data_IF_710940369648
#
_entry.id   IF_710940369648
#
_cell.length_a   1.000
_cell.length_b   1.000
_cell.length_c   1.000
_cell.angle_alpha   90.00
_cell.angle_beta   90.00
_cell.angle_gamma   90.00
#
_symmetry.space_group_name_H-M   'P 1'
#
loop_
_entity.id
_entity.type
_entity.pdbx_description
1 polymer ?
#
# COMPACT_ATOMS: atom_id res chain seq x y z
N UNK A 1 -27.21 5.44 -31.18
CA UNK A 1 -26.53 4.12 -31.55
C UNK A 1 -25.76 3.73 -31.64
N UNK A 2 -24.71 4.83 -31.10
CA UNK A 2 -23.15 4.40 -30.54
C UNK A 2 -22.70 3.74 -29.26
N UNK A 3 -23.13 3.53 -28.69
CA UNK A 3 -22.86 3.63 -27.30
C UNK A 3 -23.00 1.78 -26.55
N UNK A 4 -23.78 1.09 -28.09
CA UNK A 4 -24.06 -0.78 -27.70
C UNK A 4 -23.12 -1.80 -28.37
N UNK A 5 -21.58 -1.05 -28.89
CA UNK A 5 -20.58 -1.47 -29.63
C UNK A 5 -19.58 -1.38 -28.61
N UNK A 6 -19.39 -0.27 -28.18
CA UNK A 6 -18.37 -0.12 -26.67
C UNK A 6 -17.16 -1.05 -25.92
N UNK A 7 -18.62 -1.70 -25.55
CA UNK A 7 -18.05 -2.92 -24.39
C UNK A 7 -17.73 -4.07 -24.51
N UNK A 8 -18.04 -4.84 -26.29
CA UNK A 8 -17.81 -5.53 -27.32
C UNK A 8 -16.32 -5.53 -27.56
N UNK A 9 -15.99 -4.55 -28.05
CA UNK A 9 -14.83 -4.08 -28.35
C UNK A 9 -13.40 -3.99 -27.57
N UNK A 10 -14.08 -3.49 -26.00
CA UNK A 10 -13.15 -3.14 -25.44
C UNK A 10 -13.07 -4.48 -24.39
N UNK A 11 -13.80 -5.80 -24.17
CA UNK A 11 -13.73 -7.04 -23.94
C UNK A 11 -12.99 -7.74 -24.82
N UNK A 12 -12.83 -7.82 -26.02
CA UNK A 12 -12.26 -8.98 -26.79
C UNK A 12 -10.90 -8.15 -26.26
N UNK A 13 -10.96 -6.61 -26.87
CA UNK A 13 -9.21 -6.07 -26.79
C UNK A 13 -8.78 -5.92 -25.13
N UNK A 14 -9.30 -6.51 -24.37
CA UNK A 14 -8.99 -6.73 -23.00
C UNK A 14 -7.83 -8.36 -23.10
N UNK A 15 -8.28 -9.11 -24.02
CA UNK A 15 -7.73 -10.51 -24.16
C UNK A 15 -8.24 -11.21 -23.00
N UNK A 16 -9.35 -10.90 -21.75
CA UNK A 16 -10.04 -11.81 -21.26
C UNK A 16 -11.06 -12.17 -21.56
N UNK A 17 -11.69 -11.81 -22.68
CA UNK A 17 -13.17 -11.98 -23.34
C UNK A 17 -13.03 -12.88 -25.03
N UNK A 18 -13.36 -13.76 -25.20
CA UNK A 18 -13.00 -14.48 -26.61
C UNK A 18 -14.79 -14.08 -27.41
N UNK A 19 -14.55 -13.96 -28.47
CA UNK A 19 -15.70 -13.76 -29.47
C UNK A 19 -17.04 -14.64 -29.09
N UNK A 20 -16.25 -16.14 -29.02
CA UNK A 20 -17.00 -17.08 -28.63
C UNK A 20 -17.77 -17.38 -27.56
N UNK A 21 -17.30 -16.43 -26.06
CA UNK A 21 -17.51 -16.49 -25.24
C UNK A 21 -18.76 -15.02 -24.94
N UNK A 22 -18.77 -14.09 -26.06
CA UNK A 22 -19.72 -12.99 -26.09
C UNK A 22 -21.05 -13.79 -26.71
N UNK A 23 -21.12 -14.58 -27.76
CA UNK A 23 -21.73 -15.03 -28.60
C UNK A 23 -22.22 -15.99 -27.75
N UNK A 24 -22.05 -17.26 -26.60
CA UNK A 24 -22.36 -17.63 -25.96
C UNK A 24 -23.22 -16.69 -24.72
N UNK A 25 -22.75 -16.22 -24.21
CA UNK A 25 -23.83 -14.97 -23.40
C UNK A 25 -24.57 -14.61 -23.93
N UNK A 26 -24.69 -13.77 -25.37
CA UNK A 26 -25.88 -13.46 -25.97
C UNK A 26 -26.59 -14.28 -26.43
N UNK A 27 -25.99 -15.71 -27.02
CA UNK A 27 -26.98 -17.08 -26.78
C UNK A 27 -28.05 -16.95 -25.45
N UNK A 28 -27.33 -17.56 -24.47
CA UNK A 28 -27.80 -17.56 -23.07
C UNK A 28 -29.05 -16.29 -22.75
N UNK A 29 -28.47 -15.71 -22.74
CA UNK A 29 -29.65 -14.69 -22.63
C UNK A 29 -31.22 -14.07 -23.71
N UNK A 30 -31.36 -15.07 -24.57
CA UNK A 30 -32.15 -15.10 -25.99
C UNK A 30 -32.80 -16.01 -25.51
N UNK A 31 -32.27 -17.08 -25.14
CA UNK A 31 -33.08 -18.74 -24.80
C UNK A 31 -34.09 -18.44 -23.27
N UNK A 32 -33.61 -17.27 -22.57
CA UNK A 32 -34.24 -17.40 -21.39
C UNK A 32 -35.63 -16.29 -22.00
N UNK A 33 -35.34 -15.63 -22.21
CA UNK A 33 -36.43 -14.78 -23.20
C UNK A 33 -37.51 -15.38 -24.14
N UNK A 34 -36.71 -16.02 -24.76
CA UNK A 34 -37.63 -16.85 -26.09
C UNK A 34 -38.78 -17.77 -25.42
N UNK A 35 -38.60 -18.49 -24.31
CA UNK A 35 -39.76 -19.09 -23.19
C UNK A 35 -40.53 -18.03 -22.56
N UNK A 36 -40.91 -16.89 -22.83
CA UNK A 36 -41.32 -15.50 -22.70
C UNK A 36 -42.04 -15.18 -23.68
N UNK A 37 -42.16 -15.59 -24.93
CA UNK A 37 -42.61 -14.97 -26.13
C UNK A 37 -42.20 -13.51 -26.30
N UNK A 38 -41.17 -13.07 -26.87
CA UNK A 38 -40.83 -11.91 -26.72
C UNK A 38 -39.90 -11.91 -28.06
N UNK A 39 -40.58 -11.63 -29.27
CA UNK A 39 -39.81 -11.43 -30.68
C UNK A 39 -38.73 -10.60 -30.36
N UNK A 40 -37.65 -10.28 -31.18
CA UNK A 40 -36.27 -9.74 -31.69
C UNK A 40 -35.90 -8.91 -30.29
N UNK A 41 -34.69 -9.23 -29.55
CA UNK A 41 -34.45 -8.30 -28.77
C UNK A 41 -33.42 -7.73 -29.00
N UNK A 42 -32.58 -6.49 -29.20
CA UNK A 42 -31.34 -6.13 -29.01
C UNK A 42 -30.50 -5.78 -27.29
N UNK A 43 -29.70 -6.76 -27.79
CA UNK A 43 -28.52 -7.07 -25.96
C UNK A 43 -28.02 -6.10 -26.04
N UNK A 44 -28.21 -5.40 -25.07
CA UNK A 44 -27.47 -4.21 -24.39
C UNK A 44 -26.71 -4.54 -23.76
N UNK A 45 -25.08 -3.81 -23.95
CA UNK A 45 -23.92 -4.59 -23.46
C UNK A 45 -23.72 -4.57 -21.55
N UNK A 46 -24.90 -4.05 -21.11
CA UNK A 46 -24.47 -4.06 -19.57
C UNK A 46 -25.70 -5.21 -19.34
N UNK A 47 -26.56 -5.88 -19.96
CA UNK A 47 -27.05 -7.03 -20.29
C UNK A 47 -25.62 -8.30 -20.12
N UNK A 48 -25.27 -8.41 -21.44
CA UNK A 48 -24.22 -8.91 -21.81
C UNK A 48 -23.04 -9.25 -20.93
N UNK A 49 -22.60 -7.45 -20.12
CA UNK A 49 -21.52 -7.81 -19.06
C UNK A 49 -21.79 -8.68 -18.02
N UNK A 50 -23.40 -8.34 -17.67
CA UNK A 50 -23.95 -9.07 -15.99
C UNK A 50 -23.86 -10.92 -16.60
N UNK A 51 -24.49 -11.38 -17.98
CA UNK A 51 -23.78 -12.60 -18.24
C UNK A 51 -22.54 -12.63 -17.97
N UNK A 52 -21.70 -12.46 -18.37
CA UNK A 52 -20.44 -12.91 -18.93
C UNK A 52 -19.87 -12.96 -17.08
N UNK A 53 -20.36 -12.14 -16.42
CA UNK A 53 -19.80 -12.22 -14.53
C UNK A 53 -20.63 -13.43 -14.03
N UNK A 54 -21.92 -13.91 -14.88
CA UNK A 54 -22.51 -15.21 -13.97
C UNK A 54 -22.11 -16.06 -14.74
N UNK A 55 -21.20 -16.49 -15.60
CA UNK A 55 -20.68 -17.53 -16.70
C UNK A 55 -19.18 -17.37 -16.23
N UNK A 56 -18.83 -16.73 -14.83
CA UNK A 56 -17.87 -16.43 -14.44
C UNK A 56 -16.44 -16.28 -15.15
N UNK A 57 -16.57 -15.53 -16.72
CA UNK A 57 -15.65 -15.18 -17.83
C UNK A 57 -14.55 -14.34 -17.28
N UNK A 58 -15.58 -13.17 -16.51
CA UNK A 58 -14.99 -11.99 -15.80
C UNK A 58 -15.46 -11.83 -14.41
N UNK A 59 -14.79 -10.63 -13.91
CA UNK A 59 -15.55 -10.52 -12.22
C UNK A 59 -16.12 -8.85 -12.51
N UNK A 60 -17.22 -8.60 -11.58
CA UNK A 60 -18.09 -7.26 -12.02
C UNK A 60 -17.02 -6.17 -12.05
N UNK A 61 -15.73 -6.31 -11.61
CA UNK A 61 -14.87 -5.01 -11.38
C UNK A 61 -14.24 -5.09 -12.87
N UNK A 62 -13.92 -6.25 -13.47
CA UNK A 62 -13.54 -5.77 -15.12
C UNK A 62 -14.95 -6.28 -15.80
N UNK A 63 -15.68 -6.00 -15.99
CA UNK A 63 -16.87 -5.75 -16.34
C UNK A 63 -16.98 -4.11 -16.55
N UNK A 64 -16.95 -3.56 -15.17
CA UNK A 64 -17.27 -2.24 -15.03
C UNK A 64 -15.90 -1.65 -15.71
N UNK A 65 -14.85 -2.02 -15.52
CA UNK A 65 -13.84 -1.57 -16.46
C UNK A 65 -14.21 -1.01 -17.69
N UNK A 66 -14.49 -2.25 -18.33
CA UNK A 66 -14.55 -2.60 -20.26
C UNK A 66 -16.23 -1.50 -20.40
N UNK A 67 -16.98 -1.53 -19.36
CA UNK A 67 -18.10 -0.66 -19.69
C UNK A 67 -17.55 0.65 -19.81
N UNK A 68 -16.55 1.22 -18.99
CA UNK A 68 -16.06 2.36 -19.38
C UNK A 68 -14.94 2.38 -20.75
N UNK A 69 -14.75 1.55 -20.96
CA UNK A 69 -13.34 1.62 -22.19
C UNK A 69 -12.24 1.23 -22.05
N UNK A 70 -12.09 0.92 -20.73
CA UNK A 70 -10.68 0.11 -20.20
C UNK A 70 -10.47 -1.02 -20.38
N UNK A 71 -9.48 -1.51 -21.09
CA UNK A 71 -9.43 -2.64 -21.76
C UNK A 71 -8.08 -2.95 -20.88
N UNK A 72 -6.76 -2.92 -20.51
CA UNK A 72 -5.39 -2.73 -19.71
C UNK A 72 -5.90 -3.22 -18.12
N UNK A 73 -6.29 -4.16 -18.36
CA UNK A 73 -6.72 -5.47 -17.04
C UNK A 73 -5.35 -6.47 -17.10
N UNK A 74 -4.30 -6.66 -17.74
CA UNK A 74 -2.96 -7.13 -17.35
C UNK A 74 -1.78 -6.17 -16.64
N UNK A 75 -1.40 -6.68 -16.42
CA UNK A 75 0.26 -6.31 -15.87
C UNK A 75 1.16 -7.53 -15.87
N UNK A 76 2.23 -7.30 -16.79
CA UNK A 76 2.91 -8.57 -16.76
C UNK A 76 2.43 -10.03 -17.15
N UNK A 77 2.46 -10.66 -15.97
CA UNK A 77 1.89 -12.11 -16.18
C UNK A 77 0.07 -12.30 -15.14
N UNK A 78 0.45 -11.13 -14.57
CA UNK A 78 -1.27 -10.76 -14.00
C UNK A 78 -2.26 -10.34 -14.54
N UNK A 79 -3.26 -10.80 -13.91
CA UNK A 79 -4.44 -10.22 -14.61
C UNK A 79 -5.54 -9.45 -13.47
N UNK A 80 -5.66 -8.52 -13.64
CA UNK A 80 -6.28 -7.79 -12.45
C UNK A 80 -7.90 -8.18 -12.28
N UNK A 81 -8.27 -8.54 -10.85
CA UNK A 81 -9.53 -9.11 -10.75
C UNK A 81 -10.09 -7.94 -9.92
N UNK A 82 -9.82 -7.01 -8.97
CA UNK A 82 -10.76 -6.54 -8.35
C UNK A 82 -9.62 -4.99 -8.00
N UNK A 83 -10.33 -4.13 -7.43
CA UNK A 83 -9.68 -3.12 -6.91
C UNK A 83 -9.26 -3.03 -5.54
N UNK A 84 -8.42 -3.15 -4.80
CA UNK A 84 -8.28 -3.17 -3.16
C UNK A 84 -8.41 -1.76 -2.34
N UNK A 85 -7.54 -0.94 -3.06
CA UNK A 85 -7.66 0.14 -2.35
C UNK A 85 -6.55 1.35 -2.78
N UNK A 86 -6.71 2.21 -2.46
CA UNK A 86 -5.45 3.58 -2.55
C UNK A 86 -4.05 3.93 -1.53
N UNK A 87 -3.43 3.95 -1.64
CA UNK A 87 -2.04 4.35 -0.35
C UNK A 87 -1.89 5.44 -0.83
N UNK A 88 -1.05 5.81 0.04
CA UNK A 88 0.20 7.23 -0.05
C UNK A 88 0.95 7.11 -1.42
N UNK A 89 1.35 5.27 -1.82
CA UNK A 89 2.72 5.61 -2.82
C UNK A 89 1.61 4.99 -3.93
N UNK A 90 0.30 5.07 -4.09
CA UNK A 90 -0.39 4.09 -5.23
C UNK A 90 -1.26 3.37 -5.29
N UNK A 91 -1.87 3.04 -5.81
CA UNK A 91 -3.11 2.21 -6.62
C UNK A 91 -2.62 0.75 -6.00
N UNK A 92 -4.05 -0.01 -4.94
CA UNK A 92 -3.29 -0.99 -5.25
C UNK A 92 -4.87 -2.40 -5.84
N UNK A 93 -4.29 -3.03 -6.34
CA UNK A 93 -5.32 -4.43 -7.46
C UNK A 93 -5.18 -5.74 -6.52
N UNK A 94 -6.33 -6.39 -6.84
CA UNK A 94 -6.11 -7.47 -6.81
C UNK A 94 -5.79 -8.35 -8.17
N UNK A 95 -5.16 -9.26 -8.35
CA UNK A 95 -4.83 -10.31 -9.08
C UNK A 95 -4.82 -11.29 -8.83
N UNK A 96 -4.43 -12.11 -10.32
CA UNK A 96 -4.55 -13.56 -10.42
C UNK A 96 -3.27 -13.81 -11.17
N UNK A 97 -2.50 -14.66 -10.71
CA UNK A 97 -0.98 -14.84 -11.98
C UNK A 97 -1.69 -16.15 -12.75
N UNK A 98 -1.47 -15.80 -13.84
CA UNK A 98 -2.11 -16.24 -15.58
C UNK A 98 -1.48 -18.00 -15.02
N UNK A 99 -0.27 -17.92 -14.99
CA UNK A 99 0.25 -19.65 -15.11
C UNK A 99 -0.15 -20.27 -13.45
N UNK A 100 0.29 -19.67 -12.53
CA UNK A 100 0.47 -20.15 -11.26
C UNK A 100 -1.22 -20.06 -10.05
N UNK A 101 -2.41 -19.36 -11.13
CA UNK A 101 -3.72 -19.72 -10.46
C UNK A 101 -3.12 -18.99 -8.98
N UNK A 102 -1.97 -18.64 -8.61
CA UNK A 102 -2.19 -17.79 -7.29
C UNK A 102 -2.74 -16.16 -7.37
N UNK A 103 -3.60 -16.22 -6.17
CA UNK A 103 -4.27 -14.85 -6.11
C UNK A 103 -2.53 -14.04 -5.36
N UNK A 104 -3.19 -12.56 -5.30
CA UNK A 104 -1.95 -11.45 -5.44
C UNK A 104 -2.45 -10.25 -4.98
N UNK A 105 -1.66 -9.35 -4.27
CA UNK A 105 -2.13 -7.48 -4.40
C UNK A 105 -0.91 -7.10 -5.22
N UNK A 106 -1.64 -5.86 -5.96
CA UNK A 106 -0.33 -5.41 -6.85
C UNK A 106 -0.42 -3.78 -6.23
N UNK A 107 0.43 -3.60 -6.04
CA UNK A 107 0.62 -1.98 -6.17
C UNK A 107 1.22 -1.48 -6.77
N UNK A 108 0.59 -0.61 -7.23
CA UNK A 108 1.20 0.22 -8.47
C UNK A 108 1.83 1.56 -8.37
N UNK A 109 2.70 1.80 -8.49
CA UNK A 109 3.32 3.61 -8.84
C UNK A 109 2.60 4.04 -9.70
N UNK A 110 2.28 5.57 -9.55
CA UNK A 110 1.24 6.19 -10.29
C UNK A 110 1.74 6.75 -11.45
N UNK A 111 1.57 6.42 -12.65
CA UNK A 111 2.26 7.22 -13.83
C UNK A 111 2.95 8.95 -13.61
N UNK A 112 1.71 9.73 -13.11
CA UNK A 112 1.98 10.91 -12.21
C UNK A 112 2.78 11.35 -11.30
N UNK A 113 3.76 10.12 -10.56
CA UNK A 113 4.58 9.76 -9.54
C UNK A 113 5.45 9.59 -10.07
N UNK A 114 5.91 9.42 -11.35
CA UNK A 114 6.87 8.28 -11.88
C UNK A 114 8.16 9.32 -12.04
N UNK A 115 8.99 10.13 -10.73
CA UNK A 115 9.73 10.83 -10.45
C UNK A 115 11.15 9.71 -10.43
N UNK A 116 12.04 10.55 -10.93
CA UNK A 116 13.32 9.34 -10.50
C UNK A 116 13.50 9.47 -9.07
N UNK A 117 12.98 10.45 -8.13
CA UNK A 117 13.12 10.29 -6.57
C UNK A 117 11.98 8.90 -6.35
N UNK A 118 10.68 9.41 -6.63
CA UNK A 118 9.48 8.17 -6.60
C UNK A 118 9.84 6.85 -7.06
N UNK A 119 10.72 6.51 -7.97
CA UNK A 119 11.09 5.56 -8.38
C UNK A 119 12.05 4.63 -7.94
N UNK A 120 13.26 5.38 -7.81
CA UNK A 120 14.30 5.10 -6.53
C UNK A 120 13.64 4.52 -5.18
N UNK A 121 12.29 5.73 -4.60
CA UNK A 121 11.96 4.98 -3.33
C UNK A 121 11.13 3.67 -3.33
N UNK A 122 10.45 3.59 -4.12
CA UNK A 122 9.27 2.54 -4.87
C UNK A 122 10.85 1.44 -4.84
N UNK A 123 11.67 1.12 -5.50
CA UNK A 123 12.72 0.27 -6.05
C UNK A 123 13.29 -0.46 -4.51
N UNK A 124 13.82 0.61 -3.48
CA UNK A 124 14.18 0.38 -2.04
C UNK A 124 12.96 -0.10 -1.25
N UNK A 125 12.09 0.52 -1.31
CA UNK A 125 10.61 -0.54 -0.92
C UNK A 125 10.78 -2.21 -0.82
N UNK A 126 11.15 -1.75 -2.56
CA UNK A 126 10.80 -3.57 -2.92
C UNK A 126 11.71 -4.45 -2.43
N UNK A 127 13.16 -3.50 -2.29
CA UNK A 127 14.41 -4.15 -2.17
C UNK A 127 14.41 -4.96 -0.82
N UNK A 128 13.93 -3.75 0.45
CA UNK A 128 13.31 -4.00 1.98
C UNK A 128 12.43 -5.38 2.02
N UNK A 129 11.34 -5.39 1.19
CA UNK A 129 10.16 -6.18 1.44
C UNK A 129 10.93 -7.60 1.00
N UNK A 130 11.09 -7.30 -0.08
CA UNK A 130 12.02 -9.15 -0.81
C UNK A 130 12.44 -9.60 0.36
N UNK A 131 13.44 -9.38 1.13
CA UNK A 131 14.51 -9.72 2.38
C UNK A 131 13.47 -10.37 3.59
N UNK A 132 12.48 -9.78 3.65
CA UNK A 132 11.61 -10.51 4.60
C UNK A 132 10.24 -11.31 4.27
N UNK A 133 10.48 -12.44 5.13
CA UNK A 133 9.68 -13.45 5.28
C UNK A 133 9.68 -14.02 6.57
N UNK A 134 7.81 -13.96 7.07
CA UNK A 134 7.40 -14.12 8.18
C UNK A 134 6.05 -14.04 8.48
N UNK A 135 5.47 -15.38 9.23
CA UNK A 135 4.24 -15.40 8.95
C UNK A 135 3.37 -13.76 9.13
N UNK A 136 3.82 -12.86 10.19
CA UNK A 136 3.01 -11.87 10.56
C UNK A 136 3.23 -10.07 9.28
N UNK A 137 4.33 -10.74 8.47
CA UNK A 137 4.50 -9.61 7.05
C UNK A 137 4.09 -10.36 5.86
N UNK A 138 3.35 -8.96 5.98
CA UNK A 138 2.75 -9.44 3.90
C UNK A 138 4.27 -9.56 3.08
N UNK A 139 4.15 -10.72 2.00
CA UNK A 139 5.48 -11.33 1.65
C UNK A 139 5.58 -10.52 0.10
N UNK A 140 6.18 -10.26 -0.17
CA UNK A 140 6.23 -9.74 -1.07
C UNK A 140 6.69 -11.41 -2.56
N UNK A 141 6.31 -11.03 -3.64
CA UNK A 141 6.09 -12.07 -4.54
C UNK A 141 7.13 -11.99 -6.18
N UNK A 142 7.06 -10.80 -6.31
CA UNK A 142 7.75 -10.33 -7.50
C UNK A 142 7.48 -9.09 -7.67
N UNK A 143 8.34 -8.12 -8.81
CA UNK A 143 8.26 -6.83 -9.14
C UNK A 143 8.50 -6.52 -10.42
N UNK A 144 7.65 -5.82 -11.17
CA UNK A 144 7.73 -5.47 -12.39
C UNK A 144 7.92 -4.05 -13.46
N UNK A 145 7.69 -4.35 -14.48
CA UNK A 145 7.51 -2.77 -15.09
C UNK A 145 6.54 -3.17 -16.53
N UNK A 146 5.22 -2.47 -16.52
CA UNK A 146 4.66 -2.85 -17.87
C UNK A 146 4.63 -1.65 -18.23
N UNK A 147 5.52 -1.00 -19.33
CA UNK A 147 5.39 0.27 -20.04
C UNK A 147 6.19 1.27 -19.20
N UNK A 148 5.36 2.42 -18.67
CA UNK A 148 5.78 3.28 -17.73
C UNK A 148 5.15 2.86 -16.55
N UNK A 149 4.90 1.93 -16.32
CA UNK A 149 3.91 1.29 -15.03
C UNK A 149 5.08 0.29 -14.23
N UNK A 150 5.59 1.36 -12.81
CA UNK A 150 6.03 0.28 -12.31
C UNK A 150 5.50 -0.62 -11.23
N UNK A 151 5.12 -1.64 -10.80
CA UNK A 151 4.42 -2.42 -9.76
C UNK A 151 5.58 -3.37 -8.49
N UNK A 152 4.79 -3.50 -7.80
CA UNK A 152 5.33 -4.68 -6.78
C UNK A 152 4.24 -5.51 -6.44
N UNK A 153 4.33 -7.06 -6.77
CA UNK A 153 3.32 -8.02 -5.98
C UNK A 153 3.25 -8.69 -4.68
N UNK A 154 2.73 -8.55 -4.18
CA UNK A 154 2.67 -9.25 -2.53
C UNK A 154 1.21 -9.99 -2.48
N UNK A 155 1.87 -10.81 -1.39
CA UNK A 155 0.74 -11.66 -0.70
C UNK A 155 -0.51 -10.72 -0.62
N UNK A 156 -1.86 -11.31 -1.24
CA UNK A 156 -2.92 -11.00 -0.97
C UNK A 156 -3.72 -11.35 0.21
N UNK A 157 -3.95 -10.55 1.15
CA UNK A 157 -4.29 -10.74 2.54
C UNK A 157 -5.76 -10.73 2.69
N UNK A 158 -6.82 -12.21 2.61
CA UNK A 158 -8.44 -11.83 2.86
C UNK A 158 -8.58 -10.77 4.00
N UNK A 159 -9.39 -10.56 4.30
CA UNK A 159 -9.64 -9.26 5.41
C UNK A 159 -9.65 -7.51 5.25
N UNK A 160 -9.21 -7.09 6.36
CA UNK A 160 -9.54 -5.81 6.19
C UNK A 160 -8.12 -5.30 6.95
N UNK A 161 -7.93 -4.01 6.94
CA UNK A 161 -7.35 -2.88 8.01
C UNK A 161 -7.83 -3.14 8.86
N UNK A 162 -6.53 -3.14 10.38
CA UNK A 162 -7.19 -3.20 11.15
C UNK A 162 -8.18 -1.70 11.86
N UNK A 163 -7.85 -0.73 11.17
CA UNK A 163 -8.51 0.34 11.37
C UNK A 163 -9.98 0.61 10.96
N UNK A 164 -9.94 -0.05 9.58
CA UNK A 164 -11.15 -0.42 8.85
C UNK A 164 -12.19 -1.35 9.88
N UNK A 165 -11.54 -2.25 10.44
CA UNK A 165 -12.20 -2.94 11.82
C UNK A 165 -12.17 -2.73 12.58
N UNK A 166 -11.80 -1.78 13.76
CA UNK A 166 -12.26 -0.82 14.81
C UNK A 166 -13.35 0.12 14.31
N UNK A 167 -13.46 0.77 13.19
CA UNK A 167 -14.09 1.57 12.44
C UNK A 167 -15.54 0.90 12.26
N UNK A 168 -15.58 -0.10 11.87
CA UNK A 168 -16.75 -0.81 11.62
C UNK A 168 -17.73 -1.36 12.75
N UNK A 169 -16.83 -1.90 13.90
CA UNK A 169 -17.16 -3.00 14.79
C UNK A 169 -17.17 -2.59 15.86
N UNK A 170 -16.33 -0.92 16.07
CA UNK A 170 -16.42 -0.39 17.22
C UNK A 170 -14.87 -1.07 18.07
N UNK A 171 -14.78 -0.59 19.42
CA UNK A 171 -13.32 -1.27 19.67
C UNK A 171 -13.80 -2.64 19.97
N UNK A 172 -11.91 -3.09 19.96
CA UNK A 172 -11.97 -4.33 20.07
C UNK A 172 -12.11 -4.81 21.78
N UNK A 173 -12.45 -6.42 21.83
CA UNK A 173 -11.62 -6.95 22.86
C UNK A 173 -10.36 -6.62 23.61
N UNK A 174 -9.88 -6.85 25.04
CA UNK A 174 -8.95 -6.63 25.48
C UNK A 174 -8.16 -7.80 24.70
N UNK A 175 -8.38 -8.79 24.23
CA UNK A 175 -8.05 -10.44 24.08
C UNK A 175 -7.96 -10.23 22.47
N UNK A 176 -8.42 -9.57 21.99
CA UNK A 176 -8.37 -9.12 20.38
C UNK A 176 -7.20 -8.41 19.92
N UNK A 177 -7.20 -7.28 20.90
CA UNK A 177 -6.35 -6.35 20.54
C UNK A 177 -5.20 -6.77 21.11
N UNK A 178 -5.04 -7.82 21.75
CA UNK A 178 -4.17 -7.91 22.05
C UNK A 178 -3.68 -8.96 21.13
N UNK A 179 -3.84 -10.09 20.87
CA UNK A 179 -3.52 -11.02 19.55
C UNK A 179 -3.00 -10.20 18.77
N UNK A 180 -3.70 -9.18 17.82
CA UNK A 180 -3.61 -8.98 16.89
C UNK A 180 -2.29 -8.07 16.92
N UNK A 181 -2.38 -7.37 17.89
CA UNK A 181 -0.93 -6.51 18.52
C UNK A 181 0.03 -7.14 18.56
N UNK A 182 0.41 -8.30 19.40
CA UNK A 182 1.05 -9.46 19.42
C UNK A 182 1.86 -10.14 18.60
N UNK A 183 0.77 -10.41 17.03
CA UNK A 183 1.16 -10.82 15.94
C UNK A 183 2.18 -9.97 15.70
N UNK A 184 1.27 -8.69 15.12
CA UNK A 184 2.33 -7.47 14.45
C UNK A 184 3.82 -7.21 15.18
N UNK A 185 3.48 -7.20 16.61
CA UNK A 185 4.65 -7.07 17.14
C UNK A 185 5.68 -8.12 16.91
N UNK A 186 5.25 -9.53 16.71
CA UNK A 186 6.33 -10.54 16.07
C UNK A 186 6.91 -10.88 14.78
N UNK A 187 5.92 -9.72 13.86
CA UNK A 187 6.32 -9.24 12.56
C UNK A 187 7.66 -8.04 12.77
N UNK A 188 7.10 -7.32 13.05
CA UNK A 188 7.93 -6.00 13.66
C UNK A 188 10.02 -6.57 14.48
N UNK A 189 9.51 -7.46 15.02
CA UNK A 189 10.77 -8.00 15.89
C UNK A 189 11.72 -8.81 14.81
N UNK A 190 10.99 -9.48 13.72
CA UNK A 190 11.55 -10.27 12.67
C UNK A 190 12.41 -8.99 11.43
N UNK A 191 11.49 -8.01 11.45
CA UNK A 191 11.83 -6.73 10.65
C UNK A 191 12.95 -6.00 10.88
N UNK A 192 12.88 -6.00 12.65
CA UNK A 192 14.19 -5.25 13.11
C UNK A 192 15.53 -5.76 13.56
N UNK A 193 15.31 -7.31 13.20
CA UNK A 193 16.27 -8.69 13.12
C UNK A 193 17.02 -8.38 11.91
N UNK A 194 16.34 -7.32 11.13
CA UNK A 194 17.23 -7.30 9.79
C UNK A 194 17.39 -5.90 9.38
N UNK A 195 17.97 -4.90 10.84
CA UNK A 195 18.39 -3.50 10.83
C UNK A 195 17.19 -3.07 10.16
N UNK A 196 15.53 -3.40 9.92
CA UNK A 196 14.84 -2.37 9.18
C UNK A 196 13.32 -2.16 10.21
N UNK A 197 13.55 -0.22 9.71
CA UNK A 197 12.53 -0.05 10.94
C UNK A 197 11.64 0.49 10.11
N UNK A 198 10.29 0.31 10.23
CA UNK A 198 8.76 0.45 9.55
C UNK A 198 8.57 2.13 9.43
N UNK A 199 8.62 2.67 10.63
CA UNK A 199 8.67 4.27 10.52
C UNK A 199 7.25 4.40 10.29
N UNK A 200 6.50 4.14 10.14
CA UNK A 200 4.81 3.82 9.90
C UNK A 200 3.90 2.91 9.93
N UNK A 201 4.17 2.21 11.59
CA UNK A 201 3.29 1.56 11.98
C UNK A 201 1.54 1.72 12.27
N UNK A 202 0.66 1.49 11.91
CA UNK A 202 -0.41 2.51 12.17
C UNK A 202 -1.56 1.35 11.84
N UNK A 203 -2.97 1.66 12.59
CA UNK A 203 -3.91 0.48 12.72
C UNK A 203 -4.39 0.64 10.99
N UNK A 204 -3.89 1.24 10.11
CA UNK A 204 -4.19 1.26 8.67
C UNK A 204 -3.18 0.21 7.84
N UNK A 205 -1.54 -0.03 8.32
CA UNK A 205 -0.96 -1.08 8.35
C UNK A 205 -0.68 -2.20 8.56
N UNK A 206 -1.88 -2.52 9.13
CA UNK A 206 -2.01 -4.00 9.74
C UNK A 206 -3.01 -4.38 9.34
N UNK A 207 -2.97 -5.44 8.67
CA UNK A 207 -3.99 -6.32 7.47
C UNK A 207 -4.05 -7.72 8.87
N UNK A 208 -5.89 -7.22 8.94
CA UNK A 208 -6.36 -8.81 9.82
C UNK A 208 -7.36 -9.79 8.93
N UNK A 209 -6.70 -10.74 8.89
CA UNK A 209 -8.25 -12.08 8.00
C UNK A 209 -8.84 -12.50 9.24
N UNK A 210 -10.22 -13.08 8.61
CA UNK A 210 -11.57 -13.02 9.32
C UNK A 210 -10.77 -14.15 10.21
N UNK A 211 -9.43 -14.78 10.12
CA UNK A 211 -9.28 -16.08 11.12
C UNK A 211 -8.37 -15.49 12.37
N UNK A 212 -8.11 -13.98 12.31
CA UNK A 212 -7.91 -13.08 13.08
C UNK A 212 -6.08 -13.33 13.21
N UNK A 213 -5.69 -13.79 11.96
CA UNK A 213 -4.58 -13.57 11.76
C UNK A 213 -4.07 -11.95 11.38
N UNK A 214 -2.88 -11.59 12.04
CA UNK A 214 -2.54 -10.27 11.55
C UNK A 214 -1.03 -10.06 11.22
N UNK A 215 -1.34 -8.99 9.90
CA UNK A 215 -0.17 -9.51 9.07
C UNK A 215 0.28 -7.38 8.95
N UNK A 216 2.11 -7.76 8.86
CA UNK A 216 1.88 -6.19 8.73
C UNK A 216 2.18 -5.68 7.31
N UNK A 217 2.12 -4.64 7.03
CA UNK A 217 1.87 -4.11 5.10
C UNK A 217 2.75 -2.96 5.54
N UNK A 218 2.82 -2.44 4.09
CA UNK A 218 3.54 -1.30 3.52
C UNK A 218 4.41 -0.95 4.14
N UNK A 219 5.60 -1.04 3.90
CA UNK A 219 7.06 -0.53 3.83
C UNK A 219 7.55 0.21 3.70
N UNK A 220 6.98 0.93 3.15
CA UNK A 220 7.01 1.68 1.53
C UNK A 220 7.65 3.13 2.68
N UNK A 221 7.85 3.60 4.03
CA UNK A 221 8.62 4.03 4.53
C UNK A 221 9.78 3.96 5.39
N UNK A 222 9.65 2.28 5.61
CA UNK A 222 11.06 1.56 5.95
C UNK A 222 12.23 2.14 6.04
N UNK A 223 13.45 2.28 6.45
CA UNK A 223 14.76 2.42 5.84
C UNK A 223 15.53 0.95 6.60
N UNK A 224 16.74 0.84 6.15
CA UNK A 224 18.13 0.46 7.42
C UNK A 224 18.53 1.18 7.67
N UNK A 225 18.66 1.26 9.21
CA UNK A 225 19.37 1.99 10.38
C UNK A 225 20.85 2.48 9.84
N UNK A 226 21.74 1.43 8.79
CA UNK A 226 22.91 1.79 8.08
C UNK A 226 23.19 2.38 6.60
N UNK A 227 21.68 2.58 6.60
CA UNK A 227 21.54 3.26 4.71
C UNK A 227 21.94 5.26 4.97
N UNK A 228 22.89 5.29 5.45
CA UNK A 228 23.63 6.68 5.17
C UNK A 228 23.23 7.51 3.65
N UNK A 229 22.32 7.02 2.77
CA UNK A 229 22.39 7.22 1.82
C UNK A 229 20.62 7.82 1.49
N UNK A 230 19.43 7.30 2.51
CA UNK A 230 18.41 7.56 2.28
C UNK A 230 18.25 9.11 2.21
N UNK A 231 17.16 9.66 0.88
CA UNK A 231 17.45 11.19 0.93
C UNK A 231 15.97 11.06 2.23
N UNK A 232 15.63 9.97 2.80
CA UNK A 232 14.42 10.46 4.08
C UNK A 232 14.85 11.23 4.86
N UNK A 233 16.35 10.78 5.27
CA UNK A 233 16.74 10.59 6.48
C UNK A 233 16.95 12.37 6.95
N UNK A 234 16.54 12.23 8.50
CA UNK A 234 16.09 13.57 8.61
C UNK A 234 14.37 14.47 8.53
N UNK A 235 14.33 14.07 7.84
CA UNK A 235 12.60 14.28 7.20
C UNK A 235 11.64 13.81 8.13
N UNK A 236 10.69 14.06 9.14
CA UNK A 236 9.58 14.08 9.68
C UNK A 236 8.51 13.09 9.03
N UNK A 237 8.72 11.88 8.55
CA UNK A 237 7.56 10.72 7.43
C UNK A 237 6.66 9.83 8.53
N UNK A 238 5.52 9.64 8.05
CA UNK A 238 4.31 8.78 9.20
C UNK A 238 2.59 9.55 9.10
N UNK A 239 2.22 9.07 9.68
CA UNK A 239 1.02 9.58 10.20
C UNK A 239 0.95 10.14 11.27
N UNK A 240 0.46 11.36 11.10
CA UNK A 240 0.87 12.18 12.45
C UNK A 240 0.10 12.22 14.03
N UNK A 241 -0.97 10.84 13.59
CA UNK A 241 -1.32 10.51 14.99
C UNK A 241 -0.66 9.32 15.53
N UNK A 242 0.38 8.68 15.12
CA UNK A 242 1.53 7.60 15.42
C UNK A 242 2.22 7.79 15.38
N UNK A 243 2.96 8.91 15.51
CA UNK A 243 4.41 9.65 15.28
C UNK A 243 5.27 9.54 16.58
N UNK A 244 6.18 8.70 16.73
CA UNK A 244 6.85 8.86 18.05
C UNK A 244 7.27 10.18 18.16
N UNK A 245 7.96 10.63 19.81
CA UNK A 245 8.74 11.98 19.80
C UNK A 245 9.96 11.77 19.07
N UNK A 246 10.50 11.22 19.32
CA UNK A 246 11.58 10.83 18.10
C UNK A 246 11.79 11.10 16.62
N UNK A 247 10.75 10.69 16.20
CA UNK A 247 10.14 11.37 14.64
C UNK A 247 10.07 12.35 14.94
N UNK A 248 9.13 13.35 15.58
CA UNK A 248 9.56 14.59 15.33
C UNK A 248 10.66 15.01 15.94
N UNK A 249 11.50 15.46 16.54
CA UNK A 249 12.05 15.81 17.31
C UNK A 249 13.67 15.55 16.57
N UNK A 250 14.05 14.71 16.65
CA UNK A 250 15.61 14.16 16.16
C UNK A 250 15.41 13.35 14.71
N UNK A 251 14.74 13.08 14.15
CA UNK A 251 14.49 12.37 12.68
C UNK A 251 15.55 11.48 12.40
N UNK A 252 16.50 12.34 12.43
CA UNK A 252 18.02 11.38 12.23
C UNK A 252 18.44 10.39 13.34
N UNK A 253 17.29 10.40 14.45
CA UNK A 253 17.92 8.86 15.70
C UNK A 253 16.81 7.94 15.87
N UNK A 254 15.91 8.18 14.71
CA UNK A 254 15.03 6.95 14.78
C UNK A 254 15.98 5.73 14.91
N UNK A 255 15.13 5.13 15.22
CA UNK A 255 15.45 3.26 15.77
C UNK A 255 14.50 2.68 15.87
N UNK A 256 14.61 1.21 15.80
CA UNK A 256 13.78 0.10 15.97
C UNK A 256 12.66 0.58 17.11
N UNK A 257 12.35 1.04 18.59
CA UNK A 257 12.16 1.40 19.37
C UNK A 257 10.97 3.03 18.98
N UNK A 258 11.08 3.08 18.17
CA UNK A 258 10.19 4.44 17.77
C UNK A 258 8.86 3.31 16.94
N UNK A 259 9.16 2.41 16.25
CA UNK A 259 7.94 1.18 15.62
C UNK A 259 7.17 0.82 17.12
N UNK A 260 7.67 1.11 17.86
CA UNK A 260 7.16 0.39 19.31
C UNK A 260 6.17 1.36 20.33
N UNK A 261 6.98 2.68 19.92
CA UNK A 261 5.57 3.87 20.28
C UNK A 261 4.42 3.75 19.60
N UNK A 262 4.43 3.40 18.13
CA UNK A 262 3.76 3.44 17.22
C UNK A 262 2.45 2.57 17.14
N UNK A 263 3.12 1.16 17.49
CA UNK A 263 2.35 0.37 17.81
C UNK A 263 1.54 0.08 19.15
N UNK A 264 2.32 0.83 20.34
CA UNK A 264 1.54 1.27 21.61
C UNK A 264 0.20 2.48 21.05
N UNK A 265 0.22 3.09 20.47
CA UNK A 265 -0.52 3.75 19.67
C UNK A 265 -1.83 3.58 19.15
N UNK A 266 -1.21 2.21 18.55
CA UNK A 266 -2.10 1.17 17.78
C UNK A 266 -3.25 0.80 18.96
N UNK A 267 -2.35 -0.16 19.77
CA UNK A 267 -2.85 -0.70 20.74
C UNK A 267 -3.83 0.20 21.69
N UNK A 268 -3.61 1.39 21.71
CA UNK A 268 -4.34 2.12 22.57
C UNK A 268 -5.76 2.35 21.46
N UNK A 269 -5.53 2.87 19.78
CA UNK A 269 -6.85 3.16 19.04
C UNK A 269 -7.64 1.42 19.47
N UNK A 270 -6.66 0.41 19.11
CA UNK A 270 -7.78 -0.55 19.47
C UNK A 270 -8.79 -1.15 20.22
N UNK A 271 -8.52 -0.72 21.39
CA UNK A 271 -9.08 -0.82 22.54
C UNK A 271 -9.78 0.58 23.24
N UNK A 272 -10.08 1.21 22.85
CA UNK A 272 -10.44 2.57 22.96
C UNK A 272 -11.17 3.05 21.85
N UNK A 273 -11.17 2.57 20.37
CA UNK A 273 -11.50 3.12 19.65
C UNK A 273 -11.28 4.64 18.75
N UNK A 274 -10.19 5.15 20.46
CA UNK A 274 -9.85 6.14 19.37
C UNK A 274 -8.21 6.78 19.48
N UNK A 275 -7.88 7.89 18.35
CA UNK A 275 -6.83 7.39 18.36
C UNK A 275 -6.17 8.35 19.86
N UNK A 276 -4.76 8.32 20.56
CA UNK A 276 -4.55 8.63 21.64
C UNK A 276 -4.17 10.52 21.95
N UNK A 277 -4.30 11.30 20.87
CA UNK A 277 -4.42 12.47 20.87
C UNK A 277 -5.91 13.14 19.80
N UNK A 278 -6.71 12.85 19.90
CA UNK A 278 -7.79 13.09 18.48
C UNK A 278 -7.88 14.97 18.33
N UNK A 279 -8.26 15.32 17.64
CA UNK A 279 -8.56 16.53 16.68
C UNK A 279 -7.20 17.53 16.78
N UNK A 280 -7.22 18.56 15.73
CA UNK A 280 -6.21 19.51 15.79
C UNK A 280 -5.46 19.17 14.64
N UNK A 281 -4.70 19.93 14.36
CA UNK A 281 -3.96 20.06 13.08
C UNK A 281 -2.98 19.40 13.08
N UNK A 282 -1.81 18.41 12.26
CA UNK A 282 -0.69 17.44 12.18
C UNK A 282 -0.05 18.29 13.61
N UNK A 283 0.68 19.55 12.99
CA UNK A 283 1.40 20.15 14.09
C UNK A 283 1.38 20.48 15.46
N UNK A 284 -0.23 20.46 15.93
CA UNK A 284 -0.66 20.23 16.94
C UNK A 284 -0.90 18.57 17.79
N UNK A 285 -1.20 17.84 16.83
CA UNK A 285 -0.61 16.23 17.29
C UNK A 285 0.79 16.21 17.55
N UNK A 286 1.50 16.30 16.74
CA UNK A 286 2.81 16.40 16.93
C UNK A 286 3.81 16.56 18.38
N UNK A 287 3.32 17.97 18.61
CA UNK A 287 3.39 18.63 19.66
C UNK A 287 3.09 17.66 21.01
N UNK A 288 1.70 17.24 20.58
CA UNK A 288 0.82 16.54 21.87
C UNK A 288 1.27 15.08 21.90
N UNK A 289 2.07 14.84 20.94
CA UNK A 289 2.98 13.26 21.18
C UNK A 289 4.09 13.35 22.00
N UNK A 290 4.98 14.68 21.69
CA UNK A 290 6.15 15.41 22.58
C UNK A 290 5.68 15.16 23.85
N UNK A 291 4.71 15.98 24.31
CA UNK A 291 4.27 16.91 25.50
C UNK A 291 3.03 16.21 26.81
N UNK A 292 2.01 15.62 26.06
CA UNK A 292 1.01 15.28 26.59
C UNK A 292 0.93 13.66 27.27
N UNK A 293 -0.13 13.39 27.81
CA UNK A 293 -0.08 12.01 28.02
C UNK A 293 -1.74 12.02 27.63
N UNK A 294 -1.75 10.51 26.61
CA UNK A 294 -3.28 10.54 26.25
C UNK A 294 -4.06 10.29 27.04
N UNK A 295 -5.19 10.04 27.36
CA UNK A 295 -6.45 9.92 28.49
C UNK A 295 -6.15 8.29 28.75
N UNK A 296 -6.68 8.29 29.99
CA UNK A 296 -6.76 6.90 30.30
C UNK A 296 -7.50 6.11 29.87
N UNK A 297 -7.10 4.79 29.24
CA UNK A 297 -8.43 4.24 28.36
C UNK A 297 -9.12 3.66 28.89
N UNK A 298 -8.96 3.70 30.18
CA UNK A 298 -10.43 3.19 31.09
C UNK A 298 -11.53 4.10 30.53
N UNK A 299 -11.07 5.38 30.44
CA UNK A 299 -12.21 6.47 30.37
C UNK A 299 -12.99 5.88 28.71
N UNK A 300 -12.86 5.11 27.98
CA UNK A 300 -13.53 4.81 26.93
C UNK A 300 -13.62 3.27 26.92
N UNK A 301 -12.93 2.01 27.59
CA UNK A 301 -13.54 1.10 28.02
C UNK A 301 -12.39 0.56 29.23
N UNK A 302 -13.88 0.50 30.22
CA UNK A 302 -13.76 -0.17 31.51
C UNK A 302 -13.05 -1.48 31.76
N UNK A 303 -13.02 -2.20 30.49
CA UNK A 303 -12.76 -3.92 30.76
C UNK A 303 -11.21 -3.50 30.82
N UNK A 304 -10.60 -2.69 30.21
CA UNK A 304 -9.04 -2.23 30.37
C UNK A 304 -8.20 -3.38 32.03
N UNK A 305 -7.71 -3.99 32.31
CA UNK A 305 -7.13 -3.46 33.43
C UNK A 305 -5.64 -2.70 33.58
N UNK A 306 -5.77 -2.32 35.06
CA UNK A 306 -4.72 -1.73 35.02
C UNK A 306 -3.10 -2.03 34.57
N UNK A 307 -3.28 -3.38 34.56
CA UNK A 307 -1.69 -4.45 34.23
C UNK A 307 -1.58 -3.64 32.63
N UNK A 308 -2.85 -3.77 31.97
CA UNK A 308 -3.15 -3.47 30.03
C UNK A 308 -2.50 -2.09 30.05
N UNK A 309 -3.35 -1.12 30.76
CA UNK A 309 -3.31 -0.09 30.62
C UNK A 309 -1.28 0.63 30.96
N UNK A 310 -0.60 -0.23 31.67
CA UNK A 310 0.77 0.21 32.64
C UNK A 310 1.71 -0.46 31.04
N UNK A 311 0.97 -1.53 30.42
CA UNK A 311 1.67 -1.86 29.44
C UNK A 311 1.70 -0.95 27.71
N UNK A 312 0.36 -0.27 27.70
CA UNK A 312 0.78 0.57 26.92
C UNK A 312 1.30 1.70 27.26
N UNK A 313 1.16 2.49 28.44
CA UNK A 313 1.91 3.29 28.93
C UNK A 313 3.48 3.18 28.63
N UNK A 314 3.76 2.03 29.18
CA UNK A 314 5.36 1.63 28.51
C UNK A 314 5.94 1.72 27.33
N UNK A 315 4.89 0.73 26.54
CA UNK A 315 4.88 1.43 24.96
C UNK A 315 5.06 2.41 24.87
N UNK A 316 4.10 3.50 25.13
CA UNK A 316 4.19 4.52 25.11
C UNK A 316 4.95 6.35 25.33
N UNK A 317 5.61 5.36 26.22
CA UNK A 317 7.24 6.56 26.90
C UNK A 317 7.56 7.11 25.85
N UNK A 318 7.54 8.76 26.63
CA UNK A 318 8.37 9.52 25.52
C UNK A 318 9.92 9.27 25.41
N UNK A 319 10.31 8.91 26.44
CA UNK A 319 11.77 8.57 26.13
C UNK A 319 11.76 7.42 25.59
N UNK A 320 12.55 7.63 24.28
CA UNK A 320 13.14 5.93 23.92
C UNK A 320 13.89 4.88 24.86
N UNK A 321 14.59 5.30 25.59
CA UNK A 321 15.41 4.54 26.95
C UNK A 321 14.76 3.95 27.66
N UNK A 322 13.34 4.54 28.20
CA UNK A 322 12.35 4.07 29.27
C UNK A 322 11.39 3.28 28.52
N UNK A 323 11.44 3.17 27.22
CA UNK A 323 10.41 2.70 26.47
C UNK A 323 11.07 1.52 26.36
N UNK A 324 9.76 0.04 26.15
CA UNK A 324 9.89 -1.24 26.21
C UNK A 324 11.17 -0.90 24.65
N UNK A 325 12.16 -2.06 24.81
CA UNK A 325 13.42 -1.91 23.91
C UNK A 325 13.31 -3.03 23.00
N UNK A 326 12.42 -4.17 22.49
CA UNK A 326 12.21 -4.69 21.23
C UNK A 326 10.72 -5.18 21.02
N UNK A 327 10.93 -5.37 19.78
CA UNK A 327 8.79 -5.54 19.82
C UNK A 327 8.70 -7.22 20.08
N UNK A 328 9.68 -8.11 20.30
CA UNK A 328 9.82 -9.46 20.85
C UNK A 328 9.13 -8.96 22.36
N UNK A 329 9.58 -8.10 23.06
CA UNK A 329 9.41 -8.05 24.52
C UNK A 329 7.92 -7.98 24.66
N UNK A 330 7.84 -6.75 23.74
CA UNK A 330 5.80 -6.47 23.23
C UNK A 330 5.39 -7.15 23.14
N UNK A 331 5.69 -8.57 22.62
CA UNK A 331 4.58 -10.01 21.66
C UNK A 331 4.88 -10.71 23.18
N UNK A 332 5.98 -10.72 23.98
CA UNK A 332 5.68 -11.76 25.07
C UNK A 332 5.16 -10.81 26.20
N UNK A 333 5.13 -9.69 26.46
CA UNK A 333 4.16 -9.07 27.66
C UNK A 333 2.66 -9.01 27.16
N UNK A 334 2.47 -9.16 25.59
CA UNK A 334 0.90 -8.76 25.53
C UNK A 334 0.06 -10.73 25.54
N UNK A 335 1.10 -11.87 25.76
CA UNK A 335 0.83 -13.05 25.72
C UNK A 335 -0.23 -13.81 26.52
N UNK A 336 0.05 -12.84 28.03
CA UNK A 336 -1.67 -13.52 28.97
C UNK A 336 -3.12 -13.13 28.45
N UNK A 337 -2.85 -12.09 27.77
CA UNK A 337 -4.25 -11.48 27.43
C UNK A 337 -4.62 -12.09 26.11
N UNK A 338 -3.65 -12.50 24.89
CA UNK A 338 -3.34 -13.18 24.02
C UNK A 338 -4.03 -14.47 23.73
N UNK A 339 -5.10 -14.88 23.93
CA UNK A 339 -6.19 -16.33 23.74
C UNK A 339 -6.06 -16.62 22.75
N UNK A 340 -5.98 -17.91 22.15
CA UNK A 340 -6.22 -18.28 20.19
C UNK A 340 -7.91 -18.48 20.04
N UNK A 341 -8.66 -18.81 21.05
CA UNK A 341 -10.22 -19.14 20.97
C UNK A 341 -10.62 -17.59 20.31
N UNK A 342 -9.94 -16.45 20.55
CA UNK A 342 -10.70 -15.13 20.59
C UNK A 342 -10.62 -14.68 18.97
N UNK A 343 -9.79 -15.55 17.68
CA UNK A 343 -9.96 -15.12 16.86
C UNK A 343 -10.52 -15.22 15.67
N UNK A 344 -11.84 -16.57 16.17
CA UNK A 344 -12.77 -15.93 15.08
C UNK A 344 -13.54 -14.44 14.75
N UNK A 345 -12.93 -14.02 14.14
CA UNK A 345 -14.04 -12.56 13.52
C UNK A 345 -15.01 -13.45 12.54
N UNK A 346 -16.01 -12.91 12.67
CA UNK A 346 -17.37 -13.44 11.94
C UNK A 346 -17.18 -13.25 10.37
N UNK A 347 -17.57 -14.27 9.66
CA UNK A 347 -17.70 -14.60 8.08
C UNK A 347 -18.13 -12.90 7.67
N UNK A 348 -19.14 -12.24 8.33
CA UNK A 348 -19.03 -10.72 7.41
C UNK A 348 -17.92 -9.53 7.10
N UNK A 349 -16.55 -9.98 7.64
CA UNK A 349 -15.73 -9.24 7.34
C UNK A 349 -14.96 -9.15 5.74
N UNK A 350 -15.93 -10.35 4.97
CA UNK A 350 -15.40 -10.42 4.01
C UNK A 350 -15.45 -9.06 3.39
N UNK A 351 -14.50 -8.16 2.51
CA UNK A 351 -14.20 -6.90 1.90
C UNK A 351 -15.91 -6.61 1.11
N UNK A 352 -16.75 -5.96 1.30
CA UNK A 352 -17.96 -5.14 0.42
C UNK A 352 -17.61 -5.89 -0.91
N UNK A 353 -18.31 -6.22 -1.38
CA UNK A 353 -18.07 -6.53 -2.65
C UNK A 353 -17.92 -5.20 -3.87
N UNK A 354 -16.80 -4.88 -4.42
CA UNK A 354 -16.78 -3.73 -5.13
C UNK A 354 -18.22 -2.88 -5.91
N UNK A 355 -18.48 -1.95 -5.54
CA UNK A 355 -19.39 -1.39 -6.20
C UNK A 355 -18.67 0.19 -7.12
N UNK A 356 -18.92 0.20 -8.19
CA UNK A 356 -18.86 1.42 -9.13
C UNK A 356 -18.86 2.61 -8.52
N UNK A 357 -18.02 3.42 -8.30
CA UNK A 357 -18.32 4.69 -7.84
C UNK A 357 -19.64 5.03 -8.79
N UNK A 358 -20.27 6.19 -7.99
CA UNK A 358 -21.78 6.94 -8.95
C UNK A 358 -20.98 7.45 -10.31
N UNK A 359 -21.31 7.11 -11.07
CA UNK A 359 -21.46 7.84 -12.48
C UNK A 359 -21.96 9.63 -12.48
N UNK A 360 -20.69 9.85 -12.12
CA UNK A 360 -20.83 11.89 -12.37
C UNK A 360 -20.94 11.56 -13.81
N UNK A 361 -21.71 12.30 -14.66
CA UNK A 361 -21.95 12.26 -16.12
C UNK A 361 -20.24 13.31 -16.65
N UNK A 362 -19.44 12.80 -16.24
CA UNK A 362 -18.17 13.35 -17.72
C UNK A 362 -18.40 13.62 -19.18
N UNK A 363 -18.21 14.99 -19.94
CA UNK A 363 -18.56 15.40 -20.97
C UNK A 363 -17.35 14.29 -21.66
N UNK A 364 -17.58 14.00 -22.69
CA UNK A 364 -16.63 12.88 -23.56
C UNK A 364 -15.51 14.06 -23.79
N UNK A 365 -14.46 14.23 -23.42
CA UNK A 365 -13.02 14.57 -23.67
C UNK A 365 -12.13 13.44 -23.99
N UNK A 366 -11.47 13.08 -25.49
CA UNK A 366 -10.57 12.23 -25.90
C UNK A 366 -9.38 11.65 -24.68
N UNK A 367 -10.02 10.73 -24.12
CA UNK A 367 -8.63 10.04 -23.09
C UNK A 367 -8.14 9.00 -23.48
N UNK A 368 -6.80 9.22 -23.65
CA UNK A 368 -6.02 8.15 -24.38
C UNK A 368 -5.79 6.78 -23.26
N UNK A 369 -5.98 5.82 -23.98
CA UNK A 369 -6.12 4.27 -23.37
C UNK A 369 -5.09 3.62 -22.66
N UNK A 370 -3.95 4.51 -22.76
CA UNK A 370 -2.80 4.16 -21.21
C UNK A 370 -3.42 4.85 -20.04
N UNK A 371 -4.94 5.26 -19.45
CA UNK A 371 -4.51 5.69 -18.59
C UNK A 371 -5.24 5.25 -17.56
N UNK A 372 -5.50 3.74 -17.28
CA UNK A 372 -5.77 3.34 -15.74
C UNK A 372 -5.26 3.80 -14.70
N UNK A 373 -4.21 4.55 -14.74
CA UNK A 373 -3.89 5.26 -13.06
C UNK A 373 -4.31 6.34 -13.21
N UNK A 374 -4.08 7.15 -14.24
CA UNK A 374 -4.52 8.97 -14.52
C UNK A 374 -5.97 9.05 -13.95
N UNK A 375 -7.32 7.67 -14.44
CA UNK A 375 -8.38 8.49 -14.03
C UNK A 375 -8.79 8.33 -12.69
N UNK A 376 -8.15 7.43 -12.07
CA UNK A 376 -8.66 7.80 -10.58
C UNK A 376 -8.04 8.68 -9.53
N UNK A 377 -7.48 9.27 -10.13
CA UNK A 377 -6.28 10.51 -9.70
C UNK A 377 -6.90 11.56 -9.76
N UNK A 378 -7.63 12.29 -10.44
CA UNK A 378 -8.81 13.25 -10.85
C UNK A 378 -9.57 14.32 -9.66
N UNK A 379 -9.97 12.62 -9.13
CA UNK A 379 -11.13 13.10 -7.74
C UNK A 379 -10.58 13.35 -6.72
N UNK A 380 -8.74 13.01 -6.42
CA UNK A 380 -8.15 13.59 -4.97
C UNK A 380 -7.67 14.96 -4.76
N UNK A 381 -8.07 15.81 -6.43
CA UNK A 381 -7.09 17.11 -6.02
C UNK A 381 -8.46 18.18 -5.52
N UNK A 382 -9.76 17.89 -5.29
CA UNK A 382 -10.87 18.34 -4.91
C UNK A 382 -10.70 18.17 -3.69
N UNK A 383 -10.47 18.06 -2.57
CA UNK A 383 -10.40 17.99 -1.04
C UNK A 383 -9.56 18.90 -0.61
N UNK A 384 -9.16 20.14 -1.20
CA UNK A 384 -9.04 21.43 -0.39
C UNK A 384 -10.06 22.23 -0.11
N UNK A 385 -10.27 22.34 1.23
CA UNK A 385 -11.44 23.57 1.10
C UNK A 385 -11.44 24.84 0.73
N UNK A 386 -12.10 25.27 -0.34
CA UNK A 386 -12.29 26.09 -0.50
C UNK A 386 -12.83 27.35 0.60
N UNK A 387 -12.25 28.27 1.46
CA UNK A 387 -12.87 29.15 2.03
C UNK A 387 -13.65 30.75 0.84
N UNK A 388 -14.34 30.67 0.62
CA UNK A 388 -15.48 31.50 -0.12
C UNK A 388 -15.53 32.31 0.80
N UNK A 389 -14.44 33.28 1.71
CA UNK A 389 -15.46 34.23 2.06
C UNK A 389 -15.63 35.90 0.91
N UNK A 390 -16.99 35.66 0.49
CA UNK A 390 -17.46 37.05 -0.32
C UNK A 390 -17.02 38.25 0.71
N UNK A 391 -16.98 39.21 -0.40
CA UNK A 391 -16.47 40.70 0.34
C UNK A 391 -18.31 41.30 -0.25
N UNK A 392 -19.03 41.31 0.68
CA UNK A 392 -19.77 42.35 0.53
C UNK A 392 -19.20 43.92 0.28
N UNK A 393 -19.93 44.68 -0.75
CA UNK A 393 -19.30 46.33 -0.72
C UNK A 393 -20.33 46.95 -0.09
N UNK A 394 -20.23 47.43 0.67
CA UNK A 394 -20.68 48.87 1.15
C UNK A 394 -20.19 50.25 1.19
N UNK A 395 -20.29 51.17 0.29
CA UNK A 395 -19.61 52.26 -0.18
C UNK A 395 -19.68 53.07 1.46
N UNK A 396 -18.99 54.40 1.58
CA UNK A 396 -18.75 54.99 2.28
C UNK A 396 -17.08 55.53 2.19
N UNK A 397 -16.95 56.94 1.22
CA UNK A 397 -15.50 57.69 1.26
C UNK A 397 -16.21 58.95 2.18
N UNK A 398 -15.17 59.85 2.06
CA UNK A 398 -13.63 59.77 2.09
C UNK A 398 -12.95 60.61 3.61
N UNK A 399 -11.72 60.36 3.73
CA UNK A 399 -11.00 61.02 4.99
C UNK A 399 -9.38 60.98 5.06
N UNK A 400 -8.74 62.28 5.07
CA UNK A 400 -7.45 62.11 4.31
C UNK A 400 -6.70 61.90 5.95
N UNK A 401 -5.66 61.06 5.52
CA UNK A 401 -4.41 61.79 6.30
C UNK A 401 -3.01 60.67 5.40
N UNK A 402 -2.16 61.99 5.27
CA UNK A 402 -0.85 61.72 4.87
C UNK A 402 0.28 61.02 6.20
N UNK A 403 0.85 59.94 4.99
CA UNK A 403 2.60 58.98 5.65
C UNK A 403 2.84 58.39 4.89
N UNK A 404 4.28 59.23 4.14
CA UNK A 404 5.15 58.60 3.63
C UNK A 404 6.03 57.39 4.18
N UNK A 405 5.82 56.32 3.37
CA UNK A 405 7.28 55.71 3.80
C UNK A 405 8.08 54.89 2.71
N UNK A 406 8.67 54.93 1.99
CA UNK A 406 10.32 54.52 1.41
C UNK A 406 9.87 53.23 0.84
N UNK A 407 9.85 52.94 -0.70
CA UNK A 407 10.28 52.09 -1.38
C UNK A 407 11.90 51.31 -1.34
N UNK A 408 12.20 50.02 -1.32
CA UNK A 408 13.61 49.79 -1.60
C UNK A 408 13.10 48.81 -2.16
N UNK A 409 13.49 49.10 -3.56
CA UNK A 409 13.86 48.06 -5.09
C UNK A 409 15.19 47.62 -4.82
N UNK A 410 15.23 46.08 -4.26
CA UNK A 410 16.32 44.94 -4.53
C UNK A 410 16.56 44.81 -6.26
N UNK A 411 17.34 45.48 -7.01
CA UNK A 411 17.84 44.85 -8.28
C UNK A 411 18.53 43.64 -8.10
N UNK A 412 18.44 42.70 -8.71
CA UNK A 412 18.53 41.27 -9.44
C UNK A 412 20.20 41.48 -9.51
N UNK A 413 21.43 40.41 -8.87
CA UNK A 413 22.40 40.67 -9.19
C UNK A 413 22.91 40.29 -10.67
N UNK A 414 23.87 40.30 -11.25
CA UNK A 414 24.35 40.28 -12.59
C UNK A 414 24.73 38.95 -13.07
N UNK A 415 24.78 38.96 -14.16
CA UNK A 415 25.05 37.39 -15.04
C UNK A 415 26.79 37.36 -14.97
N UNK A 416 27.35 35.60 -14.29
CA UNK A 416 28.33 35.55 -14.08
C UNK A 416 29.14 35.32 -15.89
N UNK A 417 30.04 36.15 -16.55
CA UNK A 417 31.07 35.65 -17.63
C UNK A 417 31.63 34.63 -17.17
N UNK A 418 31.62 33.28 -18.78
CA UNK A 418 32.77 32.68 -18.97
C UNK A 418 33.91 32.73 -18.57
N UNK A 419 34.52 32.58 -17.98
CA UNK A 419 36.15 32.42 -18.32
C UNK A 419 36.93 31.16 -18.21
N UNK A 420 37.02 30.84 -19.33
CA UNK A 420 38.34 29.47 -19.65
C UNK A 420 39.27 29.40 -18.03
N UNK A 421 38.74 27.65 -17.73
CA UNK A 421 40.21 27.17 -17.55
C UNK A 421 40.18 25.91 -17.57
N UNK A 422 41.45 25.80 -18.75
CA UNK A 422 41.90 24.33 -19.25
C UNK A 422 42.62 24.27 -17.98
N UNK A 423 42.26 23.19 -17.43
CA UNK A 423 43.32 22.25 -16.34
C UNK A 423 43.27 20.63 -16.91
N UNK A 424 44.51 20.44 -17.54
CA UNK A 424 44.99 18.87 -17.80
C UNK A 424 44.29 18.00 -16.96
N UNK A 425 43.95 16.52 -17.25
CA UNK A 425 44.03 15.28 -16.74
C UNK A 425 44.63 14.65 -17.49
N UNK A 426 45.61 14.05 -17.09
CA UNK A 426 46.40 13.40 -17.52
C UNK A 426 45.55 11.57 -17.79
N UNK A 427 45.23 11.03 -18.49
CA UNK A 427 44.86 9.42 -18.86
C UNK A 427 45.67 8.83 -18.02
N UNK A 428 44.94 8.00 -17.25
CA UNK A 428 44.95 6.64 -16.21
C UNK A 428 44.64 5.13 -16.99
N UNK A 429 45.08 4.80 -17.64
CA UNK A 429 44.87 3.26 -17.75
C UNK A 429 43.24 2.56 -18.24
N UNK A 430 43.88 1.90 -19.12
CA UNK A 430 42.65 0.76 -19.52
C UNK A 430 42.11 0.09 -18.46
N UNK A 431 40.66 -0.04 -18.70
CA UNK A 431 39.98 -1.75 -18.13
C UNK A 431 40.54 -3.04 -18.75
N UNK A 432 40.59 -4.01 -18.72
CA UNK A 432 41.07 -4.95 -18.81
C UNK A 432 39.70 -5.26 -19.39
N UNK A 433 39.19 -5.73 -20.43
CA UNK A 433 38.38 -6.18 -20.96
C UNK A 433 38.30 -7.72 -21.28
N UNK A 434 38.38 -8.54 -20.72
CA UNK A 434 38.62 -9.93 -20.89
C UNK A 434 38.58 -11.00 -19.66
N UNK A 435 37.19 -11.49 -19.50
CA UNK A 435 36.43 -13.08 -18.23
C UNK A 435 37.24 -13.90 -18.25
N UNK A 436 38.26 -14.41 -17.81
CA UNK A 436 38.74 -15.89 -18.45
C UNK A 436 37.97 -16.66 -17.78
N UNK A 437 37.79 -17.64 -19.34
CA UNK A 437 36.94 -18.65 -19.88
C UNK A 437 37.27 -19.61 -18.77
N UNK A 438 37.69 -19.94 -17.88
CA UNK A 438 38.15 -20.94 -17.37
C UNK A 438 37.11 -21.35 -15.91
N UNK A 439 36.42 -20.31 -15.83
CA UNK A 439 35.32 -20.52 -14.54
C UNK A 439 34.34 -21.54 -14.44
N UNK A 440 33.63 -21.35 -16.19
CA UNK A 440 32.29 -22.45 -16.78
C UNK A 440 32.67 -23.43 -17.04
N UNK A 441 34.53 -24.31 -17.29
CA UNK A 441 34.10 -25.68 -17.36
C UNK A 441 34.01 -26.54 -15.52
N UNK A 442 34.47 -25.70 -15.06
CA UNK A 442 34.50 -26.11 -13.17
C UNK A 442 33.07 -26.26 -13.19
N UNK A 443 32.39 -25.24 -12.93
CA UNK A 443 31.38 -25.68 -12.73
C UNK A 443 30.18 -26.61 -13.52
N UNK A 444 30.23 -26.73 -14.87
CA UNK A 444 29.95 -28.10 -15.53
C UNK A 444 30.11 -29.61 -14.81
N UNK A 445 31.47 -29.94 -14.39
CA UNK A 445 31.93 -31.00 -14.00
C UNK A 445 31.53 -31.20 -12.63
N UNK A 446 31.12 -30.34 -11.63
CA UNK A 446 30.38 -30.13 -10.45
C UNK A 446 29.28 -30.33 -10.01
N UNK A 447 27.99 -30.38 -11.49
CA UNK A 447 26.68 -30.51 -11.81
C UNK A 447 26.81 -31.95 -12.09
N UNK A 448 27.57 -32.38 -13.18
CA UNK A 448 27.59 -34.20 -13.76
C UNK A 448 28.00 -34.90 -12.53
N UNK A 449 28.49 -34.38 -11.80
CA UNK A 449 29.25 -35.19 -10.35
C UNK A 449 28.28 -35.26 -9.14
N UNK A 450 27.17 -34.37 -9.08
CA UNK A 450 26.12 -34.46 -8.49
C UNK A 450 24.90 -35.40 -9.06
N UNK A 451 24.66 -35.41 -9.73
CA UNK A 451 23.52 -36.19 -10.69
C UNK A 451 24.36 -37.84 -10.65
N UNK A 452 25.56 -37.76 -11.00
CA UNK A 452 26.05 -39.64 -11.28
C UNK A 452 26.13 -40.02 -9.28
N UNK A 453 26.09 -39.01 -8.11
CA UNK A 453 26.10 -39.78 -7.28
C UNK A 453 25.00 -40.04 -6.65
N UNK A 454 23.65 -38.97 -7.22
CA UNK A 454 22.46 -39.16 -6.64
C UNK A 454 21.69 -39.99 -7.33
N UNK A 455 22.22 -40.61 -8.69
CA UNK A 455 22.03 -41.75 -9.34
C UNK A 455 22.30 -42.88 -8.63
N UNK A 456 23.58 -43.06 -8.31
CA UNK A 456 24.18 -44.79 -7.43
C UNK A 456 23.26 -44.73 -6.08
N UNK A 457 23.33 -43.49 -5.01
CA UNK A 457 22.55 -43.75 -3.80
C UNK A 457 21.34 -44.43 -4.72
N UNK A 458 20.47 -43.55 -5.39
CA UNK A 458 19.34 -44.36 -5.18
C UNK A 458 19.16 -45.72 -6.09
N UNK A 459 19.88 -46.25 -7.14
CA UNK A 459 20.09 -48.00 -7.05
C UNK A 459 20.52 -48.68 -5.81
N UNK A 460 21.32 -47.84 -5.31
CA UNK A 460 21.94 -48.80 -3.81
C UNK A 460 20.64 -48.40 -2.61
N UNK A 461 19.88 -48.13 -3.05
CA UNK A 461 18.65 -47.48 -1.90
C UNK A 461 17.48 -48.79 -1.94
N UNK A 462 17.38 -49.24 -3.60
CA UNK A 462 16.73 -49.78 -4.16
C UNK A 462 16.90 -51.21 -4.30
N UNK A 463 18.34 -51.49 -4.27
CA UNK A 463 18.51 -53.16 -3.43
C UNK A 463 18.59 -53.49 -2.17
N UNK A 464 18.26 -52.68 -1.64
CA UNK A 464 18.23 -53.00 -0.13
C UNK A 464 16.55 -53.07 0.06
N UNK A 465 15.80 -52.86 -0.27
CA UNK A 465 14.01 -53.12 -0.64
C UNK A 465 13.81 -54.13 -1.41
#
# INVERSE_FOLDING_TARGET
MSDNRKFRETAVASGLVTEDQLRLAAAQILQKKNSKGVQTIEISDKKLATQLVKMKVITAYQADQMMSGRHKLKLGAYVITDWIGQGGMGQVFKAIHQMLGRESAIKVLPLHKNTPDSIANFRREIIAQAKLDHPNLVRAFDAGEDGNVHYLVVEYVPGTDLRRLVRTKGRLTVQQAANIVKLAAEGLSHAHEKDLIHRDVKPGNILVTPEGIAKVSDLGLAYYVNDSNDPRIGKIVGTADYLSPEQIKTPTEVTTVSDIYSLGCTLYYSVTGKVPFPGGTPKSKARRHIEETPWHPRRFNEEVSDEFVDLIGDMMEKNPAERIQTASEVAERLAPWANDDSLMLNEEMSRPRWMPPPIEDVDDQDTDPSDIAEMAMSELSNDSPSSNLNPTLSNGDPGQDTGSFISSTRKPPPPISSSSITGQYKAAGHLPTEIPVVAVKTAFWIGVGCIALGVFIGVLIGLLF
#
